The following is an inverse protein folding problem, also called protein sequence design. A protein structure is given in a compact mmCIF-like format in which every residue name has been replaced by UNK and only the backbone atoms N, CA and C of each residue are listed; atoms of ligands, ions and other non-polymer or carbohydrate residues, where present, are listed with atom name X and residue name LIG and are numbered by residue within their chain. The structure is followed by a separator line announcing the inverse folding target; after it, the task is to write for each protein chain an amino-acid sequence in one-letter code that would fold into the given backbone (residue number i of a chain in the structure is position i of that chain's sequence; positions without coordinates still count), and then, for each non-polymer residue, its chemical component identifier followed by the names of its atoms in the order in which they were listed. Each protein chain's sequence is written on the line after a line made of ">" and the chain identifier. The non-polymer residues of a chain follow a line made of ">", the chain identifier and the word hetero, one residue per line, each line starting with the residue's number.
data_IF_101281856886
#
_entry.id   IF_101281856886
#
_cell.length_a   1.000
_cell.length_b   1.000
_cell.length_c   1.000
_cell.angle_alpha   90.00
_cell.angle_beta   90.00
_cell.angle_gamma   90.00
#
_symmetry.space_group_name_H-M   'P 1'
#
loop_
_entity.id
_entity.type
_entity.pdbx_description
1 polymer ?
#
# COMPACT_ATOMS: atom_id res chain seq x y z
N UNK A 1 -18.77 -5.45 -5.92
CA UNK A 1 -18.91 -6.84 -6.26
C UNK A 1 -19.65 -6.07 -7.76
N UNK A 2 -18.89 -6.77 -9.07
CA UNK A 2 -19.26 -6.40 -10.28
C UNK A 2 -20.14 -8.07 -10.80
N UNK A 3 -21.05 -8.14 -11.55
CA UNK A 3 -21.15 -9.26 -12.16
C UNK A 3 -20.97 -8.94 -13.73
N UNK A 4 -20.39 -10.72 -13.92
CA UNK A 4 -19.43 -10.58 -15.04
C UNK A 4 -20.15 -10.04 -16.31
N UNK A 5 -21.42 -10.02 -16.65
CA UNK A 5 -21.66 -9.00 -17.68
C UNK A 5 -21.73 -7.75 -17.36
N UNK A 6 -21.38 -7.14 -16.57
CA UNK A 6 -20.93 -5.73 -16.00
C UNK A 6 -19.42 -5.48 -16.45
N UNK A 7 -18.54 -6.45 -15.89
CA UNK A 7 -17.95 -6.26 -16.09
C UNK A 7 -16.67 -5.25 -16.95
N UNK A 8 -17.54 -5.73 -18.29
CA UNK A 8 -16.64 -4.87 -19.62
C UNK A 8 -17.49 -3.29 -19.42
N UNK A 9 -18.19 -3.56 -19.00
CA UNK A 9 -18.80 -1.85 -18.88
C UNK A 9 -17.97 -0.70 -17.80
N UNK A 10 -17.58 -1.79 -16.33
CA UNK A 10 -16.86 -0.93 -15.76
C UNK A 10 -14.89 -1.18 -16.37
N UNK A 11 -14.96 -2.00 -17.19
CA UNK A 11 -13.43 -1.73 -17.81
C UNK A 11 -13.71 -0.78 -18.28
N UNK A 12 -14.67 -0.30 -19.07
CA UNK A 12 -14.27 0.95 -19.97
C UNK A 12 -14.13 2.01 -19.10
N UNK A 13 -15.34 2.30 -18.21
CA UNK A 13 -15.12 3.56 -17.23
C UNK A 13 -14.17 3.54 -16.63
N UNK A 14 -13.08 2.52 -16.43
CA UNK A 14 -11.94 2.53 -15.65
C UNK A 14 -10.34 2.91 -16.58
N UNK A 15 -11.09 2.55 -17.54
CA UNK A 15 -9.71 3.08 -19.14
C UNK A 15 -10.12 4.05 -19.59
N UNK A 16 -11.07 4.96 -18.87
CA UNK A 16 -11.63 6.21 -19.23
C UNK A 16 -10.99 7.10 -18.01
N UNK A 17 -11.21 7.06 -16.82
CA UNK A 17 -10.38 7.11 -15.77
C UNK A 17 -8.81 7.23 -15.81
N UNK A 18 -7.67 6.05 -16.05
CA UNK A 18 -6.49 6.24 -16.82
C UNK A 18 -6.46 6.78 -17.78
N UNK A 19 -6.97 6.89 -19.02
CA UNK A 19 -6.75 8.11 -19.98
C UNK A 19 -7.15 9.29 -19.17
N UNK A 20 -7.72 9.54 -18.64
CA UNK A 20 -7.67 11.27 -17.74
C UNK A 20 -6.93 11.30 -16.88
N UNK A 21 -6.10 10.10 -16.39
CA UNK A 21 -5.13 10.73 -15.87
C UNK A 21 -3.64 10.54 -16.41
N UNK A 22 -3.53 10.02 -17.41
CA UNK A 22 -2.42 10.47 -18.35
C UNK A 22 -2.43 12.23 -19.00
N UNK A 23 -3.53 12.11 -19.42
CA UNK A 23 -4.15 13.57 -19.92
C UNK A 23 -3.96 14.67 -19.10
N UNK A 24 -3.70 14.30 -17.38
CA UNK A 24 -3.36 15.14 -16.15
C UNK A 24 -1.76 15.69 -16.59
N UNK A 25 -1.40 14.12 -16.42
CA UNK A 25 0.32 13.76 -16.18
C UNK A 25 0.99 14.83 -17.55
N UNK A 26 0.33 14.56 -18.85
CA UNK A 26 0.71 15.66 -19.58
C UNK A 26 0.70 17.45 -19.44
N UNK A 27 -0.80 17.53 -19.49
CA UNK A 27 -0.55 19.08 -19.09
C UNK A 27 0.33 19.29 -17.98
N UNK A 28 0.46 18.21 -16.57
CA UNK A 28 1.47 18.68 -15.31
C UNK A 28 2.89 18.79 -16.02
N UNK A 29 3.22 18.02 -17.10
CA UNK A 29 4.80 17.75 -17.67
C UNK A 29 4.66 19.29 -18.29
N UNK A 30 3.42 19.99 -18.82
CA UNK A 30 3.77 21.54 -19.61
C UNK A 30 4.09 22.14 -18.53
N UNK A 31 3.21 22.19 -17.26
CA UNK A 31 3.42 23.21 -16.68
C UNK A 31 4.31 22.93 -15.37
N UNK A 32 5.38 22.70 -15.46
CA UNK A 32 7.06 21.89 -14.54
C UNK A 32 6.48 21.38 -13.14
N UNK A 33 4.55 21.52 -13.05
CA UNK A 33 4.53 20.39 -12.07
C UNK A 33 4.96 18.89 -11.46
N UNK A 34 5.85 18.73 -10.71
CA UNK A 34 6.31 17.68 -10.05
C UNK A 34 5.20 16.57 -9.87
N UNK A 35 4.13 16.60 -9.68
CA UNK A 35 2.94 15.93 -9.38
C UNK A 35 2.06 14.98 -10.32
N UNK A 36 2.26 13.47 -10.29
CA UNK A 36 2.02 12.64 -10.90
C UNK A 36 0.46 11.72 -10.27
N UNK A 37 -0.58 11.90 -11.76
CA UNK A 37 -1.59 10.68 -10.70
C UNK A 37 -1.69 9.33 -11.41
N UNK A 38 -1.32 8.20 -11.00
CA UNK A 38 -1.26 7.07 -11.25
C UNK A 38 -2.78 6.21 -10.98
N UNK A 39 -3.63 5.56 -11.96
CA UNK A 39 -4.78 4.66 -11.76
C UNK A 39 -4.14 3.70 -12.33
N UNK A 40 -4.80 2.57 -11.54
CA UNK A 40 -4.49 0.73 -11.76
C UNK A 40 -5.73 0.09 -11.49
N UNK A 41 -5.84 -0.79 -12.25
CA UNK A 41 -7.10 -1.15 -11.94
C UNK A 41 -7.03 -2.78 -12.27
N UNK A 42 -7.09 -3.80 -10.83
CA UNK A 42 -6.89 -4.64 -11.44
C UNK A 42 -7.82 -5.54 -11.02
N UNK A 43 -8.55 -6.76 -12.00
CA UNK A 43 -9.88 -7.24 -11.99
C UNK A 43 -9.89 -8.35 -10.73
N UNK A 44 -10.46 -8.71 -9.84
CA UNK A 44 -10.43 -9.41 -8.77
C UNK A 44 -11.68 -10.38 -9.07
N UNK A 45 -11.14 -11.71 -9.50
CA UNK A 45 -12.44 -12.77 -9.88
C UNK A 45 -12.81 -13.62 -8.57
N UNK A 46 -13.72 -13.08 -7.29
CA UNK A 46 -13.73 -14.33 -5.96
C UNK A 46 -14.23 -15.04 -6.34
N UNK A 47 -13.97 -15.71 -7.06
CA UNK A 47 -13.92 -17.47 -7.63
C UNK A 47 -12.83 -18.29 -7.28
N UNK A 48 -11.76 -17.16 -8.11
CA UNK A 48 -10.26 -18.22 -8.47
C UNK A 48 -9.00 -17.33 -7.61
N UNK A 49 -8.48 -18.26 -6.81
CA UNK A 49 -6.83 -17.89 -5.99
C UNK A 49 -6.60 -16.84 -6.74
N UNK A 50 -6.52 -15.37 -6.28
CA UNK A 50 -6.11 -13.98 -6.78
C UNK A 50 -4.83 -14.16 -6.18
N UNK A 51 -4.07 -15.05 -6.42
CA UNK A 51 -2.20 -14.89 -6.10
C UNK A 51 -1.85 -13.90 -6.32
N UNK A 52 -2.01 -12.98 -7.37
CA UNK A 52 -1.59 -11.47 -8.15
C UNK A 52 -2.52 -10.91 -6.85
N UNK A 53 -3.60 -10.59 -6.72
CA UNK A 53 -4.35 -9.60 -5.85
C UNK A 53 -3.48 -9.71 -4.70
N UNK A 54 -3.39 -11.05 -3.76
CA UNK A 54 -2.54 -10.78 -2.90
C UNK A 54 -0.86 -10.29 -2.80
N UNK A 55 -0.61 -10.55 -3.67
CA UNK A 55 0.63 -9.63 -4.25
C UNK A 55 0.75 -8.74 -3.93
N UNK A 56 -0.07 -7.78 -4.96
CA UNK A 56 -0.44 -6.15 -4.56
C UNK A 56 -1.00 -5.60 -3.22
N UNK A 57 -2.04 -6.47 -2.52
CA UNK A 57 -2.12 -5.63 -1.38
C UNK A 57 -0.93 -6.03 -0.41
N UNK A 58 -0.13 -7.59 -0.06
CA UNK A 58 0.91 -7.56 0.59
C UNK A 58 2.02 -6.42 0.09
N UNK A 59 2.50 -6.17 -1.03
CA UNK A 59 3.36 -5.04 -1.41
C UNK A 59 2.61 -3.16 -1.31
N UNK A 60 1.41 -3.29 -0.95
CA UNK A 60 0.40 -2.20 -0.80
C UNK A 60 0.95 -1.97 0.80
N UNK A 61 0.75 -2.97 1.26
CA UNK A 61 0.96 -3.28 3.20
C UNK A 61 2.30 -2.53 3.36
N UNK A 62 3.36 -3.44 2.98
CA UNK A 62 4.65 -3.25 3.28
C UNK A 62 5.22 -1.86 2.58
N UNK A 63 5.13 -1.27 1.30
CA UNK A 63 5.29 -0.20 1.24
C UNK A 63 5.02 1.14 1.61
N UNK A 64 3.59 1.20 1.88
CA UNK A 64 2.85 1.69 3.19
C UNK A 64 3.93 1.87 4.57
N UNK A 65 4.04 1.17 5.01
CA UNK A 65 4.76 0.70 6.14
C UNK A 65 6.35 1.23 6.48
N UNK A 66 6.71 0.51 5.28
CA UNK A 66 8.09 0.95 5.20
C UNK A 66 8.24 2.69 5.09
N UNK A 67 7.93 3.34 4.21
CA UNK A 67 7.49 4.22 4.21
C UNK A 67 7.26 5.23 5.44
N UNK A 68 5.98 4.77 6.19
CA UNK A 68 5.95 5.28 7.82
C UNK A 68 7.29 5.04 8.92
N UNK A 69 8.03 4.07 8.71
CA UNK A 69 9.25 3.83 9.09
C UNK A 69 9.94 4.87 8.81
N UNK A 70 10.31 5.58 7.15
CA UNK A 70 11.35 6.26 6.90
C UNK A 70 11.32 7.83 7.36
N UNK A 71 9.46 8.37 7.62
CA UNK A 71 8.92 9.42 8.01
C UNK A 71 9.15 9.31 10.06
N UNK A 72 9.09 8.01 10.26
CA UNK A 72 9.33 8.64 11.80
C UNK A 72 10.71 8.63 12.21
N UNK A 73 11.83 8.36 11.48
CA UNK A 73 13.32 8.12 11.43
C UNK A 73 13.59 9.45 11.33
N UNK A 74 13.27 10.10 10.27
CA UNK A 74 13.23 11.55 9.85
C UNK A 74 12.88 12.81 10.78
N UNK A 75 11.74 12.19 11.39
CA UNK A 75 10.99 13.34 12.21
C UNK A 75 9.96 14.16 11.81
N UNK A 76 10.15 14.36 10.61
CA UNK A 76 8.97 15.50 10.05
C UNK A 76 7.59 15.29 10.36
N UNK A 77 7.26 15.76 11.13
CA UNK A 77 5.75 16.02 11.91
C UNK A 77 4.29 16.05 10.73
N UNK A 78 4.85 16.66 9.36
CA UNK A 78 3.95 16.85 8.44
C UNK A 78 4.50 15.71 7.42
N UNK A 79 5.07 14.84 7.20
CA UNK A 79 5.68 13.52 6.80
C UNK A 79 5.10 12.57 7.23
N UNK A 80 5.10 12.68 8.24
CA UNK A 80 4.60 11.31 9.14
C UNK A 80 2.64 11.44 9.14
N UNK A 81 2.24 12.78 9.36
CA UNK A 81 1.04 13.12 9.02
C UNK A 81 0.05 12.58 7.94
N UNK A 82 0.56 12.87 6.39
CA UNK A 82 0.81 12.28 5.33
C UNK A 82 0.38 10.91 5.49
N UNK A 83 1.90 9.96 5.58
CA UNK A 83 1.89 8.55 5.77
C UNK A 83 0.48 7.85 6.61
N UNK A 84 0.67 8.65 7.68
CA UNK A 84 -0.47 8.10 8.75
C UNK A 84 -2.32 8.11 8.12
N UNK A 85 -2.27 9.09 7.27
CA UNK A 85 -3.62 8.73 6.40
C UNK A 85 -3.39 8.18 5.96
N UNK A 86 -2.44 7.18 4.90
CA UNK A 86 -2.32 6.13 3.97
C UNK A 86 -2.72 4.70 4.95
N UNK A 87 -1.83 4.81 6.09
CA UNK A 87 -2.05 3.87 6.69
C UNK A 87 -3.22 3.65 7.42
N UNK A 88 -4.41 4.55 7.62
CA UNK A 88 -5.77 4.44 8.77
C UNK A 88 -6.34 3.43 8.15
N UNK A 89 -6.57 2.95 6.80
CA UNK A 89 -7.54 1.63 6.39
C UNK A 89 -6.15 0.46 5.76
N UNK A 90 -5.44 0.27 6.35
CA UNK A 90 -4.28 -1.14 5.77
C UNK A 90 -5.56 -2.37 6.68
N UNK A 91 -5.60 -2.27 7.67
CA UNK A 91 -6.67 -3.01 8.42
C UNK A 91 -7.70 -3.74 8.00
N UNK A 92 -8.09 -3.35 7.00
CA UNK A 92 -9.44 -3.16 5.51
C UNK A 92 -8.39 -4.05 4.77
N UNK A 93 -7.40 -4.23 4.81
CA UNK A 93 -6.61 -5.22 3.39
C UNK A 93 -6.26 -6.52 3.65
N UNK A 94 -6.89 -7.09 4.94
CA UNK A 94 -6.10 -7.93 5.84
C UNK A 94 -6.86 -8.66 6.93
N UNK A 95 -6.71 -9.86 6.97
CA UNK A 95 -7.94 -10.49 8.06
C UNK A 95 -6.96 -11.71 8.81
N UNK A 96 -7.62 -11.93 9.62
CA UNK A 96 -6.70 -12.58 11.14
C UNK A 96 -5.19 -12.01 11.00
N UNK A 97 -4.18 -13.07 11.30
CA UNK A 97 -3.00 -12.55 11.99
C UNK A 97 -2.34 -11.29 11.64
N UNK A 98 -2.44 -10.94 9.87
CA UNK A 98 -2.18 -9.97 9.34
C UNK A 98 -2.77 -8.68 10.06
N UNK A 99 -4.29 -8.94 10.28
CA UNK A 99 -4.58 -7.52 10.60
C UNK A 99 -4.22 -7.42 11.48
N UNK A 100 -4.25 -8.27 12.50
CA UNK A 100 -3.75 -7.78 14.09
C UNK A 100 -1.94 -7.33 13.90
N UNK A 101 -1.37 -7.58 13.32
CA UNK A 101 -0.06 -7.11 13.54
C UNK A 101 0.07 -5.90 12.57
N UNK A 102 -0.97 -5.14 11.85
CA UNK A 102 -1.33 -4.02 11.30
C UNK A 102 -1.79 -2.98 12.43
N UNK A 103 -2.22 -3.32 13.00
CA UNK A 103 -3.01 -2.79 14.28
C UNK A 103 -1.88 -2.57 15.24
N UNK A 104 -1.54 -3.41 15.51
CA UNK A 104 0.03 -3.27 16.77
C UNK A 104 1.33 -2.36 15.73
N UNK A 105 1.99 -2.82 14.75
CA UNK A 105 2.39 -1.47 13.71
C UNK A 105 2.02 0.16 14.12
N UNK A 106 0.47 -0.12 13.59
CA UNK A 106 -0.07 1.53 14.16
C UNK A 106 0.08 1.71 15.02
N UNK A 107 -0.26 0.94 16.42
CA UNK A 107 -0.42 1.64 17.92
C UNK A 107 1.08 1.69 18.10
N UNK A 108 2.46 1.03 17.68
CA UNK A 108 3.94 1.41 17.58
C UNK A 108 4.36 2.61 17.52
N UNK A 109 3.85 2.91 15.58
CA UNK A 109 3.75 4.17 15.53
C UNK A 109 3.45 5.25 15.93
N UNK A 110 2.62 5.29 16.89
CA UNK A 110 1.64 6.53 17.26
C UNK A 110 2.55 6.55 18.63
N UNK A 111 3.21 5.61 19.42
CA UNK A 111 3.91 5.66 20.35
C UNK A 111 5.55 6.24 19.95
N UNK A 112 5.78 5.88 18.71
CA UNK A 112 7.11 6.47 18.11
C UNK A 112 6.68 7.81 17.76
N UNK A 113 5.54 8.69 17.61
CA UNK A 113 5.33 9.64 16.95
C UNK A 113 5.22 10.85 18.33
N UNK A 114 5.00 9.80 19.22
CA UNK A 114 4.48 10.69 20.40
C UNK A 114 6.09 10.75 21.29
N UNK A 115 6.88 9.98 21.22
CA UNK A 115 8.45 9.80 21.54
C UNK A 115 9.07 10.86 20.39
N UNK A 116 9.30 11.10 19.80
CA UNK A 116 9.69 11.80 18.71
C UNK A 116 9.09 13.50 19.38
N UNK A 117 7.95 13.77 19.64
CA UNK A 117 7.58 14.89 20.31
C UNK A 117 7.72 15.17 21.63
N UNK A 118 8.00 14.05 22.38
CA UNK A 118 8.60 14.36 23.33
C UNK A 118 10.32 14.62 23.55
N UNK A 119 10.82 13.97 22.63
CA UNK A 119 12.26 13.78 22.45
C UNK A 119 12.13 15.50 22.20
N UNK A 120 11.87 15.93 20.93
CA UNK A 120 11.82 17.70 20.73
C UNK A 120 11.76 18.01 21.86
N UNK A 121 11.14 18.40 23.14
CA UNK A 121 10.76 19.31 23.61
C UNK A 121 11.58 19.11 25.13
N UNK A 122 12.50 17.83 25.20
CA UNK A 122 13.33 17.07 25.56
C UNK A 122 14.87 17.96 24.97
N UNK A 123 14.73 18.16 23.89
CA UNK A 123 16.61 18.36 23.13
C UNK A 123 17.09 17.12 23.55
N UNK A 124 16.75 16.19 23.69
CA UNK A 124 17.42 15.00 22.87
C UNK A 124 17.41 14.60 21.55
N UNK A 125 17.66 13.36 21.35
CA UNK A 125 17.78 12.16 20.34
C UNK A 125 15.87 11.35 20.43
N UNK A 126 15.01 11.52 19.41
CA UNK A 126 14.40 10.03 20.01
C UNK A 126 15.01 8.68 20.24
N UNK A 127 14.53 7.88 20.94
CA UNK A 127 14.73 6.23 20.95
C UNK A 127 13.00 5.92 20.22
N UNK A 128 13.96 5.20 19.06
CA UNK A 128 11.86 4.52 18.27
C UNK A 128 12.67 3.30 18.93
N UNK A 129 11.61 2.66 19.39
CA UNK A 129 11.05 1.63 18.85
C UNK A 129 10.06 1.07 17.79
N UNK A 130 10.68 0.22 16.52
CA UNK A 130 10.00 -0.26 15.26
C UNK A 130 9.71 -1.45 15.14
N UNK A 131 9.83 -2.78 16.26
CA UNK A 131 10.19 -4.00 15.99
C UNK A 131 8.84 -4.21 15.22
N UNK A 132 7.54 -3.42 16.15
CA UNK A 132 6.39 -4.36 15.94
C UNK A 132 5.67 -3.86 14.05
N UNK A 133 6.50 -2.69 13.71
CA UNK A 133 5.96 -2.36 12.70
C UNK A 133 6.91 -3.04 11.57
N UNK A 134 8.43 -3.68 11.45
CA UNK A 134 9.50 -4.31 10.90
C UNK A 134 8.53 -6.00 10.95
N UNK A 135 8.14 -6.36 12.32
CA UNK A 135 7.32 -7.57 12.12
C UNK A 135 6.28 -8.22 11.40
N UNK A 136 5.59 -6.48 11.53
CA UNK A 136 4.41 -6.61 10.50
C UNK A 136 4.68 -6.75 9.14
N UNK A 137 5.54 -5.91 8.41
CA UNK A 137 6.15 -5.73 7.30
C UNK A 137 6.69 -7.17 6.66
N UNK A 138 7.65 -7.99 8.01
CA UNK A 138 7.70 -9.40 7.61
C UNK A 138 6.46 -10.69 7.38
N UNK A 139 5.67 -10.01 7.89
CA UNK A 139 4.26 -11.17 7.66
C UNK A 139 3.83 -10.64 5.97
N UNK A 140 4.01 -10.09 5.42
CA UNK A 140 3.94 -9.84 4.11
C UNK A 140 4.96 -10.13 2.96
N UNK A 141 5.39 -11.49 3.31
CA UNK A 141 6.77 -11.50 2.09
C UNK A 141 6.18 -11.93 0.85
N UNK A 142 6.86 -11.74 -0.53
CA UNK A 142 6.96 -11.82 -1.11
C UNK A 142 6.55 -13.81 -1.26
N UNK A 143 5.53 -13.95 -1.80
CA UNK A 143 5.17 -15.10 -2.92
C UNK A 143 5.79 -15.23 -3.80
N UNK A 144 6.40 -14.74 -4.22
CA UNK A 144 7.54 -14.70 -5.47
C UNK A 144 8.32 -15.69 -5.28
N UNK A 145 8.42 -16.37 -3.93
CA UNK A 145 9.75 -17.37 -4.05
C UNK A 145 9.13 -18.91 -4.17
N UNK A 146 8.03 -19.41 -4.63
CA UNK A 146 7.20 -20.06 -5.09
C UNK A 146 6.88 -20.65 -6.57
N UNK A 147 7.07 -19.81 -7.43
CA UNK A 147 7.48 -19.57 -8.95
C UNK A 147 8.13 -19.81 -9.32
N UNK A 148 8.40 -21.45 -9.57
CA UNK A 148 9.17 -21.98 -11.46
C UNK A 148 8.29 -23.03 -11.28
N UNK A 149 6.88 -22.90 -11.67
CA UNK A 149 6.96 -24.18 -13.08
C UNK A 149 5.69 -23.72 -13.69
N UNK A 150 6.16 -24.23 -15.25
CA UNK A 150 5.58 -23.28 -16.08
C UNK A 150 3.88 -23.90 -16.41
N UNK A 151 3.13 -23.29 -16.26
CA UNK A 151 1.60 -23.50 -16.29
C UNK A 151 1.69 -23.37 -18.09
N UNK A 152 1.43 -24.89 -18.82
CA UNK A 152 0.81 -24.40 -20.20
C UNK A 152 -0.35 -23.85 -20.40
N UNK A 153 -0.66 -23.13 -21.03
CA UNK A 153 -2.39 -22.80 -20.42
C UNK A 153 -2.68 -23.74 -22.17
N UNK A 154 -3.08 -25.20 -21.74
CA UNK A 154 -3.85 -25.79 -23.10
C UNK A 154 -5.30 -24.51 -23.32
N UNK A 155 -4.84 -24.20 -24.53
CA UNK A 155 -5.83 -23.83 -25.52
C UNK A 155 -6.84 -25.33 -26.19
N UNK A 156 -8.31 -24.89 -25.12
CA UNK A 156 -9.22 -25.93 -25.74
C UNK A 156 -9.88 -25.25 -27.10
N UNK A 157 -9.66 -25.72 -28.54
CA UNK A 157 -9.94 -25.71 -29.58
C UNK A 157 -11.86 -26.36 -29.91
#
# INVERSE_FOLDING_TARGET
>A
VCSQEGLPALLVEINALIAKADAFNELAAQSRCARRVHIRAVPIRLEVDNELAAKEIARTVRETLRELIACLEAGDAKDIARVWLRCKNLERLAVGMHKFAIDDAKACAQNARKEIVRAAKENRCPVLDLEAIEAAIGLFVDLDAVSDGPFELEAVA
#
